data_IF_231564204674
#
_entry.id   IF_231564204674
#
_cell.length_a   1.000
_cell.length_b   1.000
_cell.length_c   1.000
_cell.angle_alpha   90.00
_cell.angle_beta   90.00
_cell.angle_gamma   90.00
#
_symmetry.space_group_name_H-M   'P 1'
#
loop_
_entity.id
_entity.type
_entity.pdbx_description
1 polymer ?
#
# COMPACT_ATOMS: atom_id res chain seq x y z
N UNK A 1 15.94 -7.71 -4.77
CA UNK A 1 16.56 -8.72 -5.24
C UNK A 1 16.48 -9.35 -6.82
N UNK A 2 16.97 -9.52 -7.72
CA UNK A 2 17.00 -9.83 -8.92
C UNK A 2 16.52 -8.34 -9.31
N UNK A 3 15.20 -8.76 -10.57
CA UNK A 3 14.31 -7.87 -11.30
C UNK A 3 13.57 -7.13 -10.01
N UNK A 4 13.56 -6.93 -8.85
CA UNK A 4 12.40 -6.29 -8.13
C UNK A 4 13.53 -5.50 -7.12
N UNK A 5 12.71 -3.75 -6.91
CA UNK A 5 13.61 -2.78 -6.05
C UNK A 5 12.51 -2.38 -5.67
N UNK A 6 12.72 -1.70 -3.64
CA UNK A 6 11.37 -1.49 -3.20
C UNK A 6 12.27 -0.58 -2.31
N UNK A 7 11.55 0.63 -2.02
CA UNK A 7 11.64 1.67 -1.02
C UNK A 7 10.56 1.55 0.41
N UNK A 8 11.14 1.96 1.23
CA UNK A 8 10.67 1.98 2.40
C UNK A 8 10.54 3.43 3.42
N UNK A 9 9.58 3.58 4.01
CA UNK A 9 9.51 4.95 4.41
C UNK A 9 9.13 4.62 6.02
N UNK A 10 10.07 4.99 6.97
CA UNK A 10 10.04 4.66 8.34
C UNK A 10 9.63 5.96 9.20
N UNK A 11 10.24 6.48 9.94
CA UNK A 11 9.93 7.50 10.76
C UNK A 11 10.62 9.30 9.99
N UNK A 12 10.25 9.92 10.00
CA UNK A 12 10.16 11.25 9.69
C UNK A 12 9.96 12.55 10.33
N UNK A 13 10.51 13.00 11.39
CA UNK A 13 10.05 14.01 12.32
C UNK A 13 9.84 15.35 11.93
N UNK A 14 10.94 15.55 10.90
CA UNK A 14 10.40 16.78 10.16
C UNK A 14 8.90 17.17 9.34
N UNK A 15 8.47 15.84 8.96
CA UNK A 15 7.38 15.83 7.95
C UNK A 15 5.71 15.83 9.43
N UNK A 16 6.08 15.58 10.61
CA UNK A 16 5.32 15.18 11.18
C UNK A 16 3.97 16.10 11.64
N UNK A 17 4.22 17.83 10.79
CA UNK A 17 3.31 18.00 11.76
C UNK A 17 2.34 18.76 10.38
N UNK A 18 3.37 18.28 9.17
CA UNK A 18 2.62 18.69 7.76
C UNK A 18 1.91 17.54 7.27
N UNK A 19 1.84 16.24 7.67
CA UNK A 19 1.23 15.44 7.03
C UNK A 19 1.01 14.90 5.95
N UNK A 20 2.42 14.97 5.14
CA UNK A 20 2.24 15.28 3.75
C UNK A 20 2.91 13.78 3.25
N UNK A 21 3.91 13.21 3.80
CA UNK A 21 4.37 12.30 3.48
C UNK A 21 3.85 10.60 4.21
N UNK A 22 4.00 9.68 3.61
CA UNK A 22 3.43 8.65 4.13
C UNK A 22 4.85 8.00 5.35
N UNK A 23 4.30 7.37 6.40
CA UNK A 23 5.54 6.75 7.37
C UNK A 23 5.08 6.01 7.75
N UNK A 24 5.27 4.89 9.12
CA UNK A 24 4.64 4.21 9.40
C UNK A 24 5.13 2.41 8.39
N UNK A 25 6.40 2.83 8.19
CA UNK A 25 6.95 1.48 7.29
C UNK A 25 6.42 1.18 5.65
N UNK A 26 5.81 2.45 5.67
CA UNK A 26 4.97 2.49 4.23
C UNK A 26 6.19 2.68 2.84
N UNK A 27 5.46 1.10 2.13
CA UNK A 27 5.96 0.69 0.84
C UNK A 27 5.99 1.58 -0.25
N UNK A 28 7.01 2.52 -0.36
CA UNK A 28 6.97 4.27 -0.50
C UNK A 28 6.97 3.50 -2.53
N UNK A 29 7.66 2.70 -2.73
CA UNK A 29 7.98 2.42 -4.29
C UNK A 29 7.87 0.81 -4.48
N UNK A 30 7.70 -0.13 -5.23
CA UNK A 30 7.76 -1.19 -5.64
C UNK A 30 7.58 -1.10 -7.14
N UNK A 31 8.87 -1.27 -7.53
CA UNK A 31 9.42 -1.72 -9.17
C UNK A 31 10.15 -3.11 -9.23
N UNK A 32 9.61 -3.69 -10.78
CA UNK A 32 10.24 -4.71 -11.10
C UNK A 32 10.69 -4.10 -12.62
N UNK A 33 12.44 -4.79 -12.95
CA UNK A 33 12.65 -4.02 -14.24
C UNK A 33 12.10 -4.51 -15.64
N UNK A 34 11.32 -5.04 -15.63
CA UNK A 34 10.35 -5.74 -16.62
C UNK A 34 8.53 -5.03 -17.17
N UNK A 35 7.78 -5.47 -15.60
CA UNK A 35 7.15 -4.70 -15.52
C UNK A 35 6.82 -3.91 -15.13
N UNK A 36 8.01 -2.50 -15.10
CA UNK A 36 8.06 -1.21 -14.49
C UNK A 36 7.66 -1.08 -12.73
N UNK A 37 6.83 -0.17 -12.68
CA UNK A 37 6.63 0.18 -11.54
C UNK A 37 5.04 -0.26 -11.25
N UNK A 38 5.20 -1.23 -9.82
CA UNK A 38 4.07 -1.67 -9.37
C UNK A 38 3.03 -0.84 -8.46
N UNK A 39 4.21 -0.18 -7.35
CA UNK A 39 3.72 1.05 -5.97
C UNK A 39 4.37 1.94 -6.58
N UNK A 40 3.52 3.39 -6.52
CA UNK A 40 4.61 3.98 -5.79
C UNK A 40 3.82 4.82 -5.30
N UNK A 41 4.26 5.56 -3.91
CA UNK A 41 3.41 6.05 -2.68
C UNK A 41 3.17 7.79 -3.37
N UNK A 42 1.93 8.17 -2.78
CA UNK A 42 1.26 9.20 -3.15
C UNK A 42 1.31 10.32 -1.67
N UNK A 43 1.51 11.69 -2.02
CA UNK A 43 1.19 12.09 -0.85
C UNK A 43 0.30 12.33 -0.47
N UNK A 44 -0.07 12.70 1.08
CA UNK A 44 -1.56 12.91 1.25
C UNK A 44 -1.72 14.64 1.11
N UNK A 45 -1.29 15.40 0.83
CA UNK A 45 -1.54 16.84 1.17
C UNK A 45 -0.59 17.12 -0.23
N UNK A 46 -0.63 17.60 -1.11
CA UNK A 46 0.35 18.40 -2.23
C UNK A 46 -0.20 19.94 -2.63
N UNK A 47 0.85 20.73 -1.99
CA UNK A 47 0.75 21.85 -1.79
C UNK A 47 1.56 22.49 -2.96
N UNK A 48 1.67 23.21 -3.96
CA UNK A 48 2.43 24.29 -4.56
C UNK A 48 2.47 25.50 -3.78
N UNK A 49 4.16 25.89 -3.96
CA UNK A 49 4.48 26.93 -3.77
C UNK A 49 3.67 28.37 -4.73
N UNK A 50 4.00 28.13 -5.90
CA UNK A 50 4.05 28.90 -7.01
C UNK A 50 2.62 28.69 -7.69
N UNK A 51 1.69 29.32 -7.96
CA UNK A 51 0.54 29.60 -8.40
C UNK A 51 0.37 29.09 -10.07
N UNK A 52 1.40 29.39 -11.07
CA UNK A 52 1.38 28.88 -12.29
C UNK A 52 1.52 27.10 -12.20
N UNK A 53 2.23 26.47 -11.38
CA UNK A 53 2.51 25.15 -11.40
C UNK A 53 1.10 24.44 -10.47
N UNK A 54 0.26 24.97 -9.76
CA UNK A 54 -1.03 23.72 -9.07
C UNK A 54 -1.32 22.94 -9.47
N UNK A 55 -1.01 22.00 -9.44
CA UNK A 55 -1.14 21.12 -9.88
C UNK A 55 -2.49 20.66 -8.55
N UNK A 56 -3.64 20.12 -8.80
CA UNK A 56 -4.44 19.92 -7.76
C UNK A 56 -4.60 18.74 -7.64
N UNK A 57 -4.34 18.50 -6.68
CA UNK A 57 -4.81 17.09 -5.98
C UNK A 57 -6.18 16.88 -5.84
N UNK A 58 -6.83 16.18 -6.78
CA UNK A 58 -8.74 16.22 -6.19
C UNK A 58 -8.30 15.51 -4.87
N UNK A 59 -8.08 15.67 -3.91
CA UNK A 59 -8.62 15.28 -2.65
C UNK A 59 -9.21 14.23 -2.12
N UNK A 60 -10.10 13.61 -3.38
CA UNK A 60 -11.12 12.69 -3.33
C UNK A 60 -10.76 11.44 -2.71
N UNK A 61 -9.44 10.74 -2.75
CA UNK A 61 -8.71 9.87 -2.25
C UNK A 61 -7.16 10.06 -1.30
N UNK A 62 -6.86 10.16 -0.17
CA UNK A 62 -6.42 10.66 0.84
C UNK A 62 -5.16 9.70 0.12
N UNK A 63 -4.01 10.02 0.26
CA UNK A 63 -3.01 8.90 -0.51
C UNK A 63 -3.05 7.48 -1.43
N UNK A 64 -4.12 8.09 -1.97
CA UNK A 64 -4.66 6.69 -3.11
C UNK A 64 -3.89 5.86 -3.13
N UNK A 65 -2.71 6.16 -3.92
CA UNK A 65 -1.73 5.56 -4.64
C UNK A 65 -0.66 4.65 -3.24
N UNK A 66 -0.87 4.67 -2.16
CA UNK A 66 0.15 4.57 -1.07
C UNK A 66 -0.54 3.48 -0.47
N UNK A 67 0.03 1.99 -0.03
CA UNK A 67 0.45 0.82 0.23
C UNK A 67 -0.06 0.60 1.29
N UNK A 68 -0.90 0.44 2.47
CA UNK A 68 -1.37 0.87 3.81
C UNK A 68 -2.33 -0.24 4.55
N UNK A 69 -2.13 -0.32 5.59
CA UNK A 69 -3.33 -0.63 6.34
C UNK A 69 -4.57 0.33 6.88
N UNK A 70 -5.72 0.43 6.71
CA UNK A 70 -7.20 1.16 6.80
C UNK A 70 -7.82 0.50 7.42
N UNK A 71 -7.79 0.79 8.93
CA UNK A 71 -9.84 0.70 9.63
C UNK A 71 -10.46 2.45 9.80
N UNK A 72 -11.54 2.49 9.33
CA UNK A 72 -12.27 3.24 8.93
C UNK A 72 -13.70 2.55 10.34
N UNK A 73 -13.82 3.61 11.38
CA UNK A 73 -14.37 3.60 12.64
C UNK A 73 -14.96 5.04 12.63
N UNK A 74 -16.37 5.26 12.68
CA UNK A 74 -17.43 6.48 12.95
C UNK A 74 -16.55 7.44 12.28
N UNK A 75 -16.80 7.14 10.58
CA UNK A 75 -16.08 8.49 10.05
C UNK A 75 -14.55 8.59 10.35
N UNK A 76 -13.87 8.09 11.05
CA UNK A 76 -12.49 8.28 11.42
C UNK A 76 -11.68 7.53 10.63
N UNK A 77 -10.31 7.68 9.94
CA UNK A 77 -9.17 7.08 9.10
C UNK A 77 -8.48 6.43 10.10
N UNK A 78 -8.14 5.32 10.51
CA UNK A 78 -6.98 5.17 11.05
C UNK A 78 -5.88 4.55 10.31
N UNK A 79 -4.39 4.28 10.41
CA UNK A 79 -3.59 3.68 8.87
C UNK A 79 -2.41 3.69 10.06
N UNK A 80 -1.32 2.78 9.20
CA UNK A 80 -0.20 2.68 9.80
C UNK A 80 0.50 4.30 9.18
N UNK A 81 0.34 4.39 8.23
CA UNK A 81 0.78 5.63 7.30
C UNK A 81 1.20 7.21 8.56
N UNK A 82 0.20 7.11 9.29
CA UNK A 82 0.53 8.39 10.46
C UNK A 82 1.63 7.76 11.45
N UNK A 83 1.48 6.21 11.99
CA UNK A 83 2.32 6.21 12.91
C UNK A 83 3.81 6.27 12.99
N UNK A 84 4.59 7.04 14.31
CA UNK A 84 5.31 7.99 14.45
C UNK A 84 6.05 6.98 15.32
N UNK A 85 5.55 5.85 15.82
CA UNK A 85 6.33 4.75 16.58
C UNK A 85 6.74 3.29 16.08
N UNK A 86 6.52 3.82 14.68
CA UNK A 86 7.08 2.22 13.90
C UNK A 86 8.44 1.94 13.42
N UNK A 87 8.63 0.64 14.09
CA UNK A 87 9.74 -0.18 13.92
C UNK A 87 10.08 -0.98 12.72
N UNK A 88 11.33 -0.62 11.82
CA UNK A 88 11.34 -1.86 10.63
C UNK A 88 12.64 -2.37 10.70
N UNK A 89 12.49 -3.32 10.91
CA UNK A 89 13.66 -4.55 11.34
C UNK A 89 14.11 -5.67 9.85
N UNK A 90 15.14 -5.04 9.48
CA UNK A 90 15.77 -6.06 7.91
C UNK A 90 16.96 -6.99 8.23
N UNK A 91 16.45 -8.36 7.59
CA UNK A 91 17.09 -9.27 8.09
C UNK A 91 17.26 -10.43 6.05
N UNK A 92 18.16 -11.31 6.15
CA UNK A 92 18.52 -11.59 4.59
C UNK A 92 18.47 -13.23 5.51
N UNK A 93 17.55 -13.70 5.13
CA UNK A 93 16.98 -15.02 5.30
C UNK A 93 17.30 -15.80 3.74
N UNK A 94 18.32 -16.41 3.63
CA UNK A 94 19.50 -17.21 2.59
C UNK A 94 19.58 -16.10 1.55
N UNK A 95 18.24 -16.71 0.58
CA UNK A 95 18.70 -15.26 -0.83
C UNK A 95 17.66 -14.39 -0.71
N UNK A 96 16.95 -14.42 0.41
CA UNK A 96 15.51 -13.49 0.52
C UNK A 96 15.55 -11.95 1.58
N UNK A 97 15.50 -10.88 0.93
CA UNK A 97 15.75 -10.04 1.87
C UNK A 97 14.19 -9.75 2.36
N UNK A 98 14.20 -9.69 3.75
CA UNK A 98 12.54 -10.00 4.70
C UNK A 98 13.17 -8.70 5.38
N UNK A 99 11.82 -7.70 5.32
CA UNK A 99 11.13 -6.67 5.92
C UNK A 99 10.19 -6.73 6.70
N UNK A 100 10.37 -6.73 8.19
CA UNK A 100 9.58 -7.04 9.17
C UNK A 100 9.07 -5.70 9.60
N UNK A 101 7.68 -4.75 9.26
CA UNK A 101 7.05 -3.44 9.99
C UNK A 101 6.81 -3.27 11.47
N UNK A 102 6.67 -2.96 12.08
CA UNK A 102 5.87 -3.03 13.92
C UNK A 102 5.42 -1.94 13.43
N UNK A 103 3.89 -1.53 13.66
CA UNK A 103 3.11 -0.56 13.51
C UNK A 103 2.42 -0.23 13.83
N UNK A 104 1.30 0.70 14.65
CA UNK A 104 -0.08 0.61 15.12
C UNK A 104 -1.23 1.74 14.22
N UNK A 105 -2.07 1.08 14.11
CA UNK A 105 -3.46 2.11 13.37
C UNK A 105 -3.55 3.40 14.67
N UNK A 106 -3.12 4.50 13.69
CA UNK A 106 -3.47 5.71 14.44
C UNK A 106 -4.28 6.74 13.56
N UNK A 107 -4.87 7.79 14.03
CA UNK A 107 -5.55 8.65 13.08
C UNK A 107 -4.25 9.64 12.92
N UNK A 108 -4.03 11.27 12.31
CA UNK A 108 -3.23 12.31 11.89
C UNK A 108 -2.83 12.53 13.14
N UNK A 109 -3.72 12.53 14.10
CA UNK A 109 -3.66 13.17 15.59
C UNK A 109 -2.94 12.52 16.62
N UNK A 110 -2.47 11.09 16.33
CA UNK A 110 -1.58 10.09 16.59
C UNK A 110 -2.50 9.09 17.82
N UNK A 111 -4.15 9.01 17.66
CA UNK A 111 -4.99 8.75 18.30
C UNK A 111 -4.94 7.40 17.72
N UNK A 112 -5.47 6.39 18.95
CA UNK A 112 -5.45 5.11 18.80
C UNK A 112 -7.40 5.13 18.50
N UNK A 113 -7.89 3.83 17.85
CA UNK A 113 -9.17 3.72 17.88
C UNK A 113 -9.82 3.53 18.95
N UNK A 114 -11.20 3.70 18.87
CA UNK A 114 -12.08 3.63 20.42
C UNK A 114 -11.76 2.49 21.29
N UNK A 115 -12.21 1.56 20.62
CA UNK A 115 -11.25 -0.03 21.37
C UNK A 115 -9.82 -0.15 22.23
N UNK A 116 -8.97 1.00 21.79
CA UNK A 116 -7.30 1.00 22.16
C UNK A 116 -6.42 1.17 21.32
N UNK A 117 -4.72 0.65 21.59
CA UNK A 117 -4.25 0.15 20.56
C UNK A 117 -4.23 -0.76 19.65
N UNK A 118 -3.97 -0.76 18.56
CA UNK A 118 -4.25 -1.17 17.13
C UNK A 118 -2.97 -2.01 16.92
N UNK A 119 -1.98 -2.79 17.04
CA UNK A 119 -0.91 -3.53 16.67
C UNK A 119 -0.87 -4.12 15.26
N UNK A 120 -0.10 -3.76 14.41
CA UNK A 120 -0.14 -4.90 13.11
C UNK A 120 1.58 -4.97 12.91
N UNK A 121 1.32 -6.34 12.23
CA UNK A 121 2.92 -6.33 11.83
C UNK A 121 2.70 -6.78 10.46
N UNK A 122 4.03 -6.16 9.88
CA UNK A 122 3.92 -6.37 8.09
C UNK A 122 5.11 -7.12 7.54
N UNK A 123 4.76 -8.28 7.30
CA UNK A 123 6.03 -8.91 6.64
C UNK A 123 6.28 -8.83 5.30
N UNK A 124 7.53 -8.47 4.96
CA UNK A 124 7.52 -8.23 3.28
C UNK A 124 9.24 -9.16 2.71
N UNK A 125 8.54 -10.39 1.76
CA UNK A 125 10.22 -10.96 1.95
C UNK A 125 9.88 -11.12 0.13
N UNK A 126 11.48 -10.70 -0.24
CA UNK A 126 11.60 -10.34 -1.84
C UNK A 126 12.70 -11.42 -1.91
N UNK A 127 12.24 -12.11 -2.65
CA UNK A 127 12.87 -13.20 -3.62
C UNK A 127 13.06 -12.52 -5.25
N UNK A 128 13.66 -13.56 -5.78
CA UNK A 128 13.59 -13.43 -7.55
C UNK A 128 12.50 -14.16 -8.36
N UNK A 129 12.08 -14.67 -7.68
CA UNK A 129 10.29 -15.08 -8.14
C UNK A 129 9.27 -13.87 -8.01
N UNK A 130 9.45 -13.44 -6.55
CA UNK A 130 8.52 -12.10 -6.46
C UNK A 130 8.56 -11.54 -4.98
N UNK A 131 7.12 -11.16 -4.82
CA UNK A 131 7.57 -10.48 -3.46
C UNK A 131 6.27 -11.08 -2.22
N UNK A 132 6.53 -11.07 -1.30
CA UNK A 132 5.18 -11.80 -0.30
C UNK A 132 4.98 -10.86 0.78
N UNK A 133 3.12 -10.50 0.76
CA UNK A 133 3.65 -9.47 1.85
C UNK A 133 2.64 -10.04 2.33
N UNK A 134 2.62 -10.18 3.83
CA UNK A 134 2.24 -10.63 5.22
C UNK A 134 1.51 -9.86 6.35
N UNK A 135 0.51 -9.85 6.35
CA UNK A 135 -0.23 -8.74 7.98
C UNK A 135 -0.65 -9.78 8.90
N UNK A 136 -0.08 -9.51 9.89
CA UNK A 136 -0.46 -10.30 11.06
C UNK A 136 -1.55 -9.46 12.02
N UNK A 137 -1.94 -10.05 12.79
CA UNK A 137 -3.03 -9.41 13.75
C UNK A 137 -3.89 -7.93 13.24
N UNK A 138 -4.31 -8.43 12.07
CA UNK A 138 -4.75 -7.34 11.16
C UNK A 138 -6.65 -7.37 11.82
N UNK A 139 -6.97 -6.53 12.05
CA UNK A 139 -8.45 -6.67 12.91
C UNK A 139 -9.54 -6.74 11.74
N UNK A 140 -10.60 -7.48 11.75
CA UNK A 140 -11.24 -7.90 11.11
C UNK A 140 -12.27 -6.90 10.10
N UNK A 141 -12.21 -5.71 10.81
CA UNK A 141 -12.53 -4.75 10.09
C UNK A 141 -11.39 -3.55 9.39
N UNK A 142 -10.32 -4.15 9.19
CA UNK A 142 -9.30 -3.56 8.59
C UNK A 142 -9.09 -4.06 7.05
N UNK A 143 -8.70 -3.09 6.41
CA UNK A 143 -7.54 -3.55 4.98
C UNK A 143 -6.88 -3.16 4.81
N UNK A 144 -6.36 -4.22 4.40
CA UNK A 144 -4.60 -3.67 3.58
C UNK A 144 -4.91 -3.32 2.00
N UNK A 145 -4.75 -2.26 1.96
CA UNK A 145 -4.89 -1.34 0.65
C UNK A 145 -3.64 -1.71 0.17
N UNK A 146 -3.67 -2.29 -1.61
CA UNK A 146 -2.80 -2.45 -2.72
C UNK A 146 -3.52 -1.33 -3.38
N UNK A 147 -3.40 -0.23 -3.65
CA UNK A 147 -3.06 0.37 -5.07
C UNK A 147 -1.92 0.05 -6.11
N UNK A 148 -2.19 -0.64 -6.91
CA UNK A 148 -1.74 -1.36 -8.13
C UNK A 148 -1.67 -0.27 -9.00
N UNK A 149 -0.41 -0.16 -9.63
CA UNK A 149 -0.15 0.68 -11.12
C UNK A 149 -0.75 -0.25 -12.07
N UNK A 150 -1.75 0.48 -12.86
CA UNK A 150 -2.65 0.23 -14.00
C UNK A 150 -2.47 1.19 -14.95
N UNK A 151 -2.03 0.93 -16.28
CA UNK A 151 -2.59 1.98 -16.96
C UNK A 151 -3.84 1.96 -17.86
N UNK A 152 -4.52 3.16 -18.04
CA UNK A 152 -5.71 2.90 -18.76
C UNK A 152 -6.13 2.42 -20.04
N UNK A 153 -4.63 1.96 -20.60
CA UNK A 153 -4.67 0.89 -21.82
C UNK A 153 -4.62 -0.51 -21.41
N UNK A 154 -3.91 -0.23 -20.26
CA UNK A 154 -3.90 -1.97 -19.57
C UNK A 154 -5.04 -2.73 -18.86
N UNK A 155 -5.30 -4.15 -19.60
CA UNK A 155 -6.32 -5.15 -19.52
C UNK A 155 -6.15 -5.87 -17.74
N UNK A 156 -7.04 -5.46 -17.22
CA UNK A 156 -7.54 -6.46 -15.92
C UNK A 156 -8.22 -7.14 -15.30
N UNK A 157 -7.74 -7.83 -14.83
CA UNK A 157 -8.79 -8.88 -14.71
C UNK A 157 -8.78 -9.19 -13.02
N UNK A 158 -10.25 -9.39 -12.42
CA UNK A 158 -10.09 -9.08 -10.78
C UNK A 158 -10.92 -10.15 -10.57
N UNK A 159 -10.76 -11.08 -9.81
CA UNK A 159 -11.67 -11.88 -8.69
C UNK A 159 -11.36 -11.77 -7.43
N UNK A 160 -12.14 -12.65 -6.40
CA UNK A 160 -11.90 -12.66 -4.64
C UNK A 160 -10.88 -12.99 -4.20
N UNK A 161 -9.41 -13.44 -4.93
CA UNK A 161 -8.57 -14.06 -4.95
C UNK A 161 -7.33 -13.46 -5.66
N UNK A 162 -7.23 -13.33 -6.61
CA UNK A 162 -6.32 -12.80 -7.20
C UNK A 162 -6.89 -11.33 -8.47
N UNK A 163 -5.69 -11.10 -8.75
CA UNK A 163 -5.31 -9.72 -9.93
C UNK A 163 -4.59 -10.23 -11.02
N UNK A 164 -4.76 -9.88 -12.08
CA UNK A 164 -4.12 -9.75 -13.20
C UNK A 164 -3.83 -8.87 -14.04
N UNK A 165 -2.89 -8.12 -14.41
CA UNK A 165 -2.46 -7.11 -15.76
C UNK A 165 -1.92 -7.64 -16.57
N UNK A 166 -2.32 -7.64 -17.31
CA UNK A 166 -1.41 -7.78 -18.69
C UNK A 166 -0.78 -6.43 -19.30
N UNK A 167 0.79 -6.29 -19.12
CA UNK A 167 1.12 -5.59 -19.59
C UNK A 167 2.32 -5.90 -21.23
N UNK A 168 2.82 -4.75 -21.21
CA UNK A 168 3.78 -4.89 -23.09
C UNK A 168 4.77 -6.21 -22.93
N UNK A 169 5.11 -6.45 -21.76
CA UNK A 169 6.16 -7.30 -21.69
C UNK A 169 6.28 -8.38 -20.34
N UNK A 170 4.78 -8.75 -20.26
CA UNK A 170 4.28 -9.49 -19.51
C UNK A 170 3.23 -9.65 -18.55
N UNK A 171 2.77 -10.40 -17.52
CA UNK A 171 1.50 -10.34 -16.60
C UNK A 171 2.07 -10.34 -15.22
N UNK A 172 1.78 -9.47 -14.94
CA UNK A 172 1.86 -8.94 -13.67
C UNK A 172 0.88 -9.65 -12.72
N UNK A 173 0.88 -10.30 -11.88
CA UNK A 173 0.28 -10.64 -11.16
C UNK A 173 -0.29 -10.93 -9.26
N UNK A 174 -1.37 -10.49 -8.88
CA UNK A 174 -1.69 -10.34 -7.23
C UNK A 174 -1.95 -11.81 -6.78
N UNK A 175 -1.94 -12.24 -5.84
CA UNK A 175 -2.37 -13.68 -5.56
C UNK A 175 -2.34 -13.46 -4.05
N UNK A 176 -4.15 -13.69 -3.83
CA UNK A 176 -4.16 -14.04 -2.20
C UNK A 176 -4.53 -15.51 -2.05
N UNK A 177 -3.64 -15.15 -1.02
CA UNK A 177 -3.34 -16.70 -0.16
C UNK A 177 -4.48 -16.90 0.99
N UNK A 178 -4.08 -15.30 1.74
CA UNK A 178 -4.96 -15.43 2.62
C UNK A 178 -5.99 -13.87 3.22
N UNK A 179 -6.66 -14.36 2.80
CA UNK A 179 -8.01 -13.26 2.85
C UNK A 179 -9.10 -12.62 1.72
N UNK A 180 -9.63 -12.07 1.44
CA UNK A 180 -10.88 -11.54 0.52
C UNK A 180 -10.57 -10.29 -0.38
N UNK A 181 -10.29 -10.41 -1.96
CA UNK A 181 -9.78 -9.49 -2.30
C UNK A 181 -11.28 -8.48 -3.04
N UNK A 182 -11.36 -7.42 -2.63
CA UNK A 182 -12.31 -6.42 -3.67
C UNK A 182 -11.09 -5.11 -3.65
N UNK A 183 -12.18 -4.56 -4.70
CA UNK A 183 -11.87 -3.12 -5.75
C UNK A 183 -12.51 -2.01 -4.51
N UNK A 184 -11.80 -1.40 -4.46
CA UNK A 184 -11.63 -0.13 -3.33
C UNK A 184 -13.05 0.89 -4.09
N UNK A 185 -13.48 1.87 -3.40
CA UNK A 185 -13.40 3.14 -4.50
C UNK A 185 -12.83 3.25 -5.33
N UNK A 186 -13.37 3.77 -6.49
CA UNK A 186 -13.06 4.35 -8.02
C UNK A 186 -13.48 5.63 -8.54
N UNK A 187 -12.91 6.31 -9.46
CA UNK A 187 -13.47 6.80 -10.65
C UNK A 187 -14.11 6.40 -11.79
N UNK A 188 -14.94 6.17 -12.56
CA UNK A 188 -15.85 5.82 -13.45
C UNK A 188 -15.42 4.71 -14.33
N UNK A 189 -13.81 4.78 -14.49
CA UNK A 189 -13.37 4.03 -15.07
C UNK A 189 -12.66 2.64 -14.30
N UNK A 190 -12.89 2.83 -13.19
CA UNK A 190 -12.56 1.44 -12.34
C UNK A 190 -10.67 1.83 -11.82
N UNK A 191 -10.51 3.29 -11.69
CA UNK A 191 -9.17 3.32 -11.58
C UNK A 191 -9.25 4.38 -10.44
N UNK A 192 -8.27 4.86 -10.06
CA UNK A 192 -7.76 6.52 -9.22
C UNK A 192 -6.60 6.96 -9.86
N UNK A 193 -6.87 7.94 -10.73
CA UNK A 193 -5.92 8.75 -11.21
C UNK A 193 -5.20 9.67 -10.28
N UNK A 194 -3.87 9.50 -9.67
CA UNK A 194 -3.28 10.66 -8.74
C UNK A 194 -2.11 11.80 -9.72
N UNK A 195 -2.40 12.69 -9.99
CA UNK A 195 -1.18 13.89 -10.96
C UNK A 195 0.37 13.49 -10.36
N UNK A 196 0.30 13.00 -8.98
CA UNK A 196 1.77 13.03 -8.52
C UNK A 196 1.80 11.91 -7.84
N UNK A 197 2.13 10.71 -8.28
CA UNK A 197 3.55 10.76 -9.29
C UNK A 197 3.27 10.32 -10.60
N UNK A 198 1.83 10.71 -11.11
CA UNK A 198 1.06 10.87 -12.32
C UNK A 198 0.88 9.60 -12.78
N UNK A 199 0.09 8.47 -11.93
CA UNK A 199 -0.25 7.22 -12.38
C UNK A 199 -1.64 6.89 -12.30
N UNK A 200 -2.09 6.25 -12.48
CA UNK A 200 -3.82 5.49 -12.73
C UNK A 200 -3.43 4.16 -11.66
N UNK A 201 -4.68 4.03 -10.24
CA UNK A 201 -4.19 2.79 -9.44
C UNK A 201 -5.40 2.38 -9.85
N UNK A 202 -5.65 1.02 -9.74
CA UNK A 202 -6.64 -0.19 -8.94
C UNK A 202 -6.49 -0.49 -7.52
N UNK A 203 -7.39 0.68 -7.02
CA UNK A 203 -7.30 -0.10 -5.50
C UNK A 203 -7.60 -0.98 -5.43
N UNK A 204 -6.96 -2.09 -4.85
CA UNK A 204 -7.10 -2.83 -4.17
C UNK A 204 -7.41 -3.25 -2.47
N UNK A 205 -8.40 -3.70 -2.14
CA UNK A 205 -8.78 -3.98 -0.36
C UNK A 205 -8.71 -5.14 0.11
N UNK A 206 -7.86 -6.02 0.45
CA UNK A 206 -7.82 -7.36 0.98
C UNK A 206 -8.22 -7.39 2.73
N UNK A 207 -9.23 -7.99 2.96
CA UNK A 207 -9.62 -8.17 3.91
C UNK A 207 -9.10 -9.10 4.40
N UNK A 208 -8.83 -9.38 6.24
CA UNK A 208 -8.04 -10.57 6.49
C UNK A 208 -9.04 -11.61 6.02
N UNK A 209 -8.12 -13.16 6.73
CA UNK A 209 -9.25 -14.39 7.15
C UNK A 209 -9.41 -13.91 8.18
N UNK A 210 -10.62 -14.47 8.91
CA UNK A 210 -11.36 -13.78 10.09
C UNK A 210 -10.95 -15.02 11.18
N UNK A 211 -10.25 -16.13 10.72
CA UNK A 211 -9.94 -17.13 11.99
C UNK A 211 -8.61 -16.44 11.95
N UNK A 212 -7.55 -16.42 11.41
CA UNK A 212 -6.42 -16.20 11.34
C UNK A 212 -5.84 -14.56 11.65
N UNK A 213 -6.94 -13.25 11.19
CA UNK A 213 -6.24 -12.34 11.39
C UNK A 213 -5.47 -11.81 10.50
N UNK A 214 -4.94 -12.61 9.59
CA UNK A 214 -4.26 -12.33 8.82
C UNK A 214 -4.59 -12.32 6.87
N UNK A 215 -3.49 -11.32 6.48
CA UNK A 215 -3.46 -11.23 4.86
C UNK A 215 -2.16 -11.93 4.40
N UNK A 216 -2.47 -12.72 3.55
CA UNK A 216 -1.15 -12.67 2.77
C UNK A 216 -1.37 -13.04 1.00
N UNK A 217 -0.43 -11.99 0.65
CA UNK A 217 -0.64 -11.80 -0.69
C UNK A 217 1.40 -11.90 -1.58
N UNK A 218 1.05 -12.94 -2.64
CA UNK A 218 1.83 -12.83 -3.59
C UNK A 218 1.79 -12.09 -4.90
N UNK A 219 3.24 -11.20 -4.99
CA UNK A 219 3.15 -10.65 -6.25
C UNK A 219 4.41 -10.80 -7.02
N UNK A 220 3.92 -11.63 -8.10
CA UNK A 220 5.29 -11.73 -9.17
C UNK A 220 4.81 -11.38 -10.75
N UNK A 221 5.66 -11.62 -11.65
CA UNK A 221 5.83 -10.57 -13.09
C UNK A 221 6.30 -12.20 -14.15
N UNK A 222 5.85 -12.57 -14.79
CA UNK A 222 6.15 -13.87 -15.43
C UNK A 222 5.94 -13.11 -17.35
#
# INVERSE_FOLDING_TARGET
QGSWRATFTGYDAEYKTKGTHPIGGALALLWHAEAGPVFAATMNKYQLIEAPNMQGSTRKYLMGGTPRIELIEDGNVYTNLDDLNTDIVCHIDKNNYCFQVNTHLVDISQKSPSGGEVPVVVNYVYSEQGVRICVRHCPDRAYLVLPIIASPVETVEISSKAMRINRNNGVLNVKCEAGTVEVGPTDDDGRIFNPVPGFSFVPLRILPDSEDKKVLINIYFY
#
